data_IF_658218128214
#
_entry.id   IF_658218128214
#
_cell.length_a   1.000
_cell.length_b   1.000
_cell.length_c   1.000
_cell.angle_alpha   90.00
_cell.angle_beta   90.00
_cell.angle_gamma   90.00
#
_symmetry.space_group_name_H-M   'P 1'
#
loop_
_entity.id
_entity.type
_entity.pdbx_description
1 polymer ?
#
# COMPACT_ATOMS: atom_id res chain seq x y z
N UNK A 1 8.99 -6.02 -9.14
CA UNK A 1 8.93 -6.40 -7.98
C UNK A 1 7.42 -6.19 -6.68
N UNK A 2 6.99 -7.48 -6.43
CA UNK A 2 5.53 -7.43 -6.29
C UNK A 2 5.47 -6.62 -4.62
N UNK A 3 4.76 -5.52 -4.00
CA UNK A 3 4.65 -5.25 -3.04
C UNK A 3 3.27 -5.00 -2.29
N UNK A 4 2.91 -4.99 -1.39
CA UNK A 4 1.72 -4.40 -0.37
C UNK A 4 2.11 -3.04 -0.18
N UNK A 5 1.88 -1.88 -0.66
CA UNK A 5 1.60 -0.73 -0.04
C UNK A 5 -0.31 -0.42 0.70
N UNK A 6 -0.04 -0.03 2.10
CA UNK A 6 -0.80 -0.09 3.06
C UNK A 6 -0.35 1.50 3.24
N UNK A 7 -1.68 2.42 2.79
CA UNK A 7 -1.89 3.75 3.30
C UNK A 7 -2.79 4.08 4.14
N UNK A 8 -2.24 4.06 5.85
CA UNK A 8 -3.46 4.66 6.52
C UNK A 8 -3.69 6.28 6.36
N UNK A 9 -5.02 6.39 6.49
CA UNK A 9 -5.33 7.99 6.64
C UNK A 9 -5.69 8.18 8.03
N UNK A 10 -5.35 9.17 8.17
CA UNK A 10 -5.34 9.99 9.35
C UNK A 10 -6.95 10.74 9.36
N UNK A 11 -7.73 10.60 10.10
CA UNK A 11 -9.21 11.17 10.56
C UNK A 11 -8.73 13.09 9.90
N UNK A 12 -7.64 13.69 10.66
CA UNK A 12 -7.76 14.55 9.81
C UNK A 12 -6.19 14.77 9.14
N UNK A 13 -6.26 15.19 7.90
CA UNK A 13 -7.28 16.04 7.29
C UNK A 13 -8.05 15.81 6.51
N UNK A 14 -8.21 13.96 6.33
CA UNK A 14 -9.35 13.55 5.90
C UNK A 14 -10.42 13.27 5.55
N UNK A 15 -11.12 13.69 6.82
CA UNK A 15 -12.66 14.08 7.16
C UNK A 15 -13.02 15.63 6.82
N UNK A 16 -11.80 16.34 6.37
CA UNK A 16 -12.08 18.00 6.41
C UNK A 16 -12.50 17.51 4.65
N UNK A 17 -11.28 16.98 4.14
CA UNK A 17 -11.77 16.69 2.82
C UNK A 17 -12.73 16.11 2.20
N UNK A 18 -13.06 14.93 3.11
CA UNK A 18 -14.89 14.25 2.69
C UNK A 18 -15.74 15.32 2.71
N UNK A 19 -15.79 16.42 3.98
CA UNK A 19 -16.57 17.45 4.46
C UNK A 19 -16.83 18.64 2.92
N UNK A 20 -15.67 18.59 2.27
CA UNK A 20 -15.43 19.55 1.43
C UNK A 20 -15.65 18.92 -0.37
N UNK A 21 -16.05 17.52 -0.02
CA UNK A 21 -16.55 16.45 -1.26
C UNK A 21 -15.20 16.49 -2.03
N UNK A 22 -13.87 16.49 -1.75
CA UNK A 22 -12.89 16.46 -2.90
C UNK A 22 -11.58 15.23 -2.31
N UNK A 23 -12.18 14.56 -1.62
CA UNK A 23 -11.14 13.42 -1.40
C UNK A 23 -11.38 11.84 -1.83
N UNK A 24 -12.87 11.93 -2.80
CA UNK A 24 -12.68 10.85 -3.67
C UNK A 24 -12.06 11.45 -5.21
N UNK A 25 -12.00 12.36 -5.84
CA UNK A 25 -11.78 13.31 -6.64
C UNK A 25 -9.78 12.79 -6.20
N UNK A 26 -9.45 13.42 -5.13
CA UNK A 26 -7.79 12.86 -5.57
C UNK A 26 -7.40 12.01 -5.15
N UNK A 27 -8.13 10.75 -4.70
CA UNK A 27 -7.91 8.94 -4.80
C UNK A 27 -8.01 8.88 -5.92
N UNK A 28 -9.17 9.10 -6.69
CA UNK A 28 -9.19 8.86 -7.91
C UNK A 28 -7.86 9.06 -8.98
N UNK A 29 -7.73 10.20 -8.78
CA UNK A 29 -5.86 10.85 -9.58
C UNK A 29 -5.08 10.43 -9.06
N UNK A 30 -5.21 9.79 -7.78
CA UNK A 30 -3.83 8.99 -7.16
C UNK A 30 -4.03 7.35 -7.80
N UNK A 31 -4.68 7.12 -7.75
CA UNK A 31 -5.20 5.16 -8.22
C UNK A 31 -5.07 5.38 -9.81
N UNK A 32 -5.48 6.12 -10.59
CA UNK A 32 -5.07 6.41 -11.94
C UNK A 32 -3.65 6.68 -12.50
N UNK A 33 -2.81 7.42 -11.70
CA UNK A 33 -1.44 7.49 -11.80
C UNK A 33 -0.39 6.27 -11.31
N UNK A 34 -1.04 5.78 -10.48
CA UNK A 34 -0.46 4.47 -9.39
C UNK A 34 -0.79 2.90 -10.17
N UNK A 35 -1.75 3.51 -10.63
CA UNK A 35 -2.20 1.68 -11.35
C UNK A 35 -2.05 0.73 -10.87
N UNK A 36 -2.13 0.53 -9.68
CA UNK A 36 -2.28 -0.51 -8.89
C UNK A 36 -2.48 -1.95 -9.85
N UNK A 37 -1.95 -3.29 -9.34
CA UNK A 37 -2.64 -4.74 -9.67
C UNK A 37 -3.95 -5.04 -8.83
N UNK A 38 -4.26 -4.45 -7.47
CA UNK A 38 -5.53 -4.39 -7.00
C UNK A 38 -5.07 -3.14 -5.71
N UNK A 39 -6.63 -2.78 -5.55
CA UNK A 39 -6.80 -1.68 -4.36
C UNK A 39 -8.32 -2.30 -3.81
N UNK A 40 -7.56 -2.21 -2.62
CA UNK A 40 -8.71 -2.61 -1.45
C UNK A 40 -8.79 -1.51 -0.03
N UNK A 41 -10.44 -1.26 0.42
CA UNK A 41 -10.05 0.25 0.93
C UNK A 41 -10.79 -0.85 1.84
N UNK A 42 -10.50 -0.66 3.49
CA UNK A 42 -10.60 -0.65 4.78
C UNK A 42 -10.55 -0.29 5.72
N UNK A 43 -10.99 -0.58 7.16
CA UNK A 43 -10.82 -0.16 8.28
C UNK A 43 -9.91 -0.69 8.99
N UNK A 44 -8.13 0.31 9.69
CA UNK A 44 -6.50 -0.62 9.98
C UNK A 44 -6.74 0.50 11.29
N UNK A 45 -6.68 0.30 12.35
CA UNK A 45 -6.26 0.89 13.44
C UNK A 45 -6.97 1.94 13.75
N UNK A 46 -8.40 1.68 13.69
CA UNK A 46 -9.38 3.10 13.60
C UNK A 46 -9.21 4.06 12.53
N UNK A 47 -8.80 3.82 11.62
CA UNK A 47 -8.37 4.87 10.24
C UNK A 47 -8.39 3.92 9.00
N UNK A 48 -8.99 4.90 8.03
CA UNK A 48 -9.25 4.45 6.64
C UNK A 48 -7.80 4.41 6.46
N UNK A 49 -7.87 2.96 5.19
CA UNK A 49 -6.49 2.20 4.78
C UNK A 49 -7.09 2.11 3.19
N UNK A 50 -6.09 2.79 2.42
CA UNK A 50 -5.97 1.57 0.99
C UNK A 50 -4.58 0.88 0.82
N UNK A 51 -4.76 -0.92 0.52
CA UNK A 51 -4.81 -1.07 0.72
C UNK A 51 -4.11 -1.59 -0.94
N UNK A 52 -2.70 -1.50 -1.62
CA UNK A 52 -2.54 -1.82 -2.84
C UNK A 52 -1.69 -2.89 -2.93
N UNK A 53 -2.05 -3.65 -3.97
CA UNK A 53 -1.01 -4.35 -4.59
C UNK A 53 -0.22 -3.96 -6.01
N UNK A 54 0.76 -3.74 -5.69
CA UNK A 54 2.01 -2.61 -6.79
C UNK A 54 2.96 -3.41 -7.19
N UNK A 55 3.69 -3.43 -8.69
CA UNK A 55 4.59 -3.88 -9.03
C UNK A 55 5.59 -2.88 -9.07
N UNK A 56 6.52 -3.04 -8.45
CA UNK A 56 7.42 -1.61 -7.79
C UNK A 56 8.90 -2.19 -8.61
N UNK A 57 9.45 -1.48 -9.90
CA UNK A 57 10.79 -1.57 -10.87
C UNK A 57 11.92 -1.79 -10.54
N UNK A 58 12.32 -1.01 -9.08
CA UNK A 58 13.08 -0.81 -8.46
C UNK A 58 13.16 0.26 -6.97
N UNK A 59 14.27 0.19 -6.41
CA UNK A 59 13.50 0.69 -4.50
C UNK A 59 13.64 2.06 -4.91
N UNK A 60 13.78 3.03 -6.13
CA UNK A 60 14.02 4.38 -6.02
C UNK A 60 12.72 4.63 -6.44
N UNK A 61 11.53 3.37 -6.57
CA UNK A 61 10.38 3.61 -6.62
C UNK A 61 9.20 4.19 -6.10
N UNK A 62 9.83 3.78 -4.76
CA UNK A 62 9.10 3.55 -3.35
C UNK A 62 8.12 5.18 -3.40
N UNK A 63 8.74 6.56 -3.23
CA UNK A 63 8.58 7.68 -3.19
C UNK A 63 7.35 7.83 -4.64
N UNK A 64 7.52 7.33 -5.33
CA UNK A 64 6.14 7.49 -6.44
C UNK A 64 5.06 7.15 -5.99
N UNK A 65 5.08 5.55 -4.84
CA UNK A 65 3.63 5.67 -4.90
C UNK A 65 3.45 6.12 -3.53
N UNK A 66 4.31 6.72 -2.37
CA UNK A 66 3.81 7.11 -0.86
C UNK A 66 3.71 8.71 -0.91
N UNK A 67 4.12 9.17 -1.90
CA UNK A 67 4.63 10.40 -1.91
C UNK A 67 2.84 11.40 -2.22
N UNK A 68 1.99 10.63 -3.02
CA UNK A 68 0.36 11.52 -3.11
C UNK A 68 0.03 11.08 -1.94
N UNK A 69 0.10 9.96 -1.30
CA UNK A 69 -0.46 9.44 0.01
C UNK A 69 -0.03 10.54 1.33
N UNK A 70 1.18 11.09 1.36
CA UNK A 70 1.88 11.84 2.27
C UNK A 70 1.32 13.27 1.84
N UNK A 71 1.23 13.92 0.75
CA UNK A 71 1.39 15.35 0.39
C UNK A 71 -0.19 15.63 0.66
N UNK A 72 -1.18 14.88 -0.66
CA UNK A 72 -2.63 14.91 -0.08
C UNK A 72 -3.17 14.63 1.42
N UNK A 73 -3.05 13.95 1.73
CA UNK A 73 -3.80 13.01 2.68
C UNK A 73 -2.89 13.08 4.76
N UNK A 74 -1.64 13.53 4.60
CA UNK A 74 -0.61 13.70 5.35
C UNK A 74 -1.20 11.51 5.80
N UNK A 75 -0.89 10.94 5.21
CA UNK A 75 -1.18 9.37 5.13
C UNK A 75 0.36 8.79 5.85
N UNK A 76 0.32 7.51 6.43
CA UNK A 76 1.29 6.90 6.83
C UNK A 76 1.37 6.03 5.86
N UNK A 77 2.54 5.58 5.07
CA UNK A 77 2.55 4.22 4.16
C UNK A 77 3.44 3.21 4.57
N UNK A 78 3.08 2.19 4.74
CA UNK A 78 3.83 1.00 4.96
C UNK A 78 3.99 0.25 3.72
N UNK A 79 5.42 -0.16 3.57
CA UNK A 79 5.73 -1.39 2.24
C UNK A 79 5.91 -2.63 2.58
N UNK A 80 5.44 -3.72 2.22
CA UNK A 80 5.50 -4.64 2.51
C UNK A 80 6.53 -5.68 1.14
N UNK A 81 6.89 -6.49 0.77
CA UNK A 81 7.21 -7.22 0.26
C UNK A 81 6.06 -8.54 -0.14
N UNK A 82 5.49 -8.42 -1.10
CA UNK A 82 4.22 -9.87 -1.09
C UNK A 82 4.86 -10.69 -1.62
N UNK A 83 4.97 -11.83 -1.49
CA UNK A 83 5.16 -13.42 -2.34
C UNK A 83 3.40 -13.87 -2.74
N UNK A 84 3.66 -14.08 -3.98
CA UNK A 84 2.36 -15.32 -4.56
C UNK A 84 2.26 -16.36 -3.52
N UNK A 85 1.50 -17.56 -3.63
CA UNK A 85 1.97 -18.96 -3.86
C UNK A 85 3.16 -19.59 -4.32
N UNK A 86 3.02 -19.23 -5.49
CA UNK A 86 4.26 -19.79 -6.44
C UNK A 86 6.23 -19.46 -5.78
N UNK A 87 5.42 -18.80 -5.57
CA UNK A 87 7.31 -17.46 -4.66
C UNK A 87 7.77 -18.51 -3.88
N UNK A 88 6.41 -18.45 -2.25
CA UNK A 88 6.07 -18.79 -1.34
C UNK A 88 7.19 -20.59 -1.32
N UNK A 89 6.69 -21.07 -2.43
CA UNK A 89 7.14 -23.31 -2.69
C UNK A 89 8.30 -22.80 -2.99
N UNK A 90 9.16 -22.19 -3.99
CA UNK A 90 10.72 -21.94 -3.93
C UNK A 90 11.25 -21.43 -2.57
N UNK A 91 10.80 -20.99 -1.42
CA UNK A 91 11.46 -20.28 -0.53
C UNK A 91 12.25 -21.48 0.31
N UNK A 92 12.11 -22.49 0.05
CA UNK A 92 12.61 -23.93 0.84
C UNK A 92 12.70 -24.04 2.29
N UNK A 93 11.45 -23.77 2.97
CA UNK A 93 10.79 -23.73 4.21
C UNK A 93 11.35 -24.65 5.11
N UNK A 94 11.13 -26.12 4.27
CA UNK A 94 11.32 -27.43 5.25
C UNK A 94 12.75 -27.35 5.37
N UNK A 95 13.76 -27.08 4.26
CA UNK A 95 14.94 -27.19 4.19
C UNK A 95 15.83 -26.29 5.29
N UNK A 96 14.98 -25.00 5.38
CA UNK A 96 15.48 -23.77 6.12
C UNK A 96 15.17 -24.84 7.84
N UNK A 97 13.64 -25.34 7.90
CA UNK A 97 13.17 -25.28 9.60
C UNK A 97 14.28 -26.69 10.00
N UNK A 98 14.93 -27.54 8.92
CA UNK A 98 15.86 -28.53 9.09
C UNK A 98 17.04 -27.83 9.59
N UNK A 99 17.55 -26.71 8.88
CA UNK A 99 18.90 -26.63 9.37
C UNK A 99 18.76 -25.79 10.83
N UNK A 100 18.11 -25.02 11.01
CA UNK A 100 17.43 -24.08 12.53
C UNK A 100 16.77 -25.50 13.62
N UNK A 101 16.65 -26.28 13.60
CA UNK A 101 16.48 -27.08 14.61
C UNK A 101 17.60 -27.44 15.84
#
# INVERSE_FOLDING_TARGET
MRMMLTASLPNEPFNSLVRAGTAGAILQEILAQLKPEAAYFLEEHGTRCAVLIIDVADQSRIPFFAEPFFLKFNANCRFRIAMVAEDLAKAGLDALGQRWK
#
